data_IF_463438447799
#
_entry.id   IF_463438447799
#
_cell.length_a   1.000
_cell.length_b   1.000
_cell.length_c   1.000
_cell.angle_alpha   90.00
_cell.angle_beta   90.00
_cell.angle_gamma   90.00
#
_symmetry.space_group_name_H-M   'P 1'
#
loop_
_entity.id
_entity.type
_entity.pdbx_description
1 polymer ?
#
# COMPACT_ATOMS: atom_id res chain seq x y z
N UNK A 1 42.31 -18.66 4.95
CA UNK A 1 42.13 -17.84 4.02
C UNK A 1 41.67 -18.19 2.27
N UNK A 2 40.99 -18.67 2.11
CA UNK A 2 40.76 -19.11 0.93
C UNK A 2 41.50 -18.29 -0.06
N UNK A 3 42.10 -19.00 -1.24
CA UNK A 3 42.58 -18.19 -2.34
C UNK A 3 41.50 -17.94 -3.46
N UNK A 4 40.86 -16.77 -3.66
CA UNK A 4 40.28 -16.58 -4.51
C UNK A 4 41.05 -16.72 -5.82
N UNK A 5 40.61 -17.47 -6.74
CA UNK A 5 41.02 -18.25 -7.81
C UNK A 5 41.09 -17.20 -9.39
N UNK A 6 39.74 -16.46 -9.10
CA UNK A 6 39.64 -15.63 -10.55
C UNK A 6 38.90 -14.38 -10.69
N UNK A 7 39.13 -13.20 -10.95
CA UNK A 7 38.58 -12.15 -11.06
C UNK A 7 37.06 -12.18 -10.73
N UNK A 8 36.24 -12.87 -11.78
CA UNK A 8 34.88 -13.19 -11.05
C UNK A 8 34.58 -13.57 -8.89
N UNK A 9 35.35 -14.70 -8.76
CA UNK A 9 35.26 -14.52 -7.63
C UNK A 9 35.65 -13.67 -6.67
N UNK A 10 36.77 -12.51 -7.32
CA UNK A 10 37.07 -11.32 -6.68
C UNK A 10 35.59 -10.62 -6.41
N UNK A 11 35.05 -10.07 -7.48
CA UNK A 11 33.59 -9.85 -7.67
C UNK A 11 32.38 -10.40 -7.16
N UNK A 12 32.57 -11.50 -6.99
CA UNK A 12 31.10 -12.26 -6.25
C UNK A 12 31.63 -12.06 -4.73
N UNK A 13 32.78 -12.15 -4.17
CA UNK A 13 33.10 -12.11 -3.14
C UNK A 13 33.04 -9.79 -2.32
N UNK A 14 32.91 -9.30 -3.65
CA UNK A 14 32.00 -8.17 -3.38
C UNK A 14 30.68 -7.48 -3.46
N UNK A 15 30.10 -8.48 -3.90
CA UNK A 15 28.37 -8.29 -4.04
C UNK A 15 28.24 -8.82 -2.27
N UNK A 16 27.07 -7.63 -2.45
CA UNK A 16 26.89 -7.34 -0.95
C UNK A 16 25.71 -8.60 -0.13
N UNK A 17 26.00 -9.59 0.49
CA UNK A 17 25.52 -10.62 0.87
C UNK A 17 24.29 -10.54 2.00
N UNK A 18 23.03 -10.63 2.07
CA UNK A 18 22.19 -10.50 3.28
C UNK A 18 22.77 -11.96 3.98
N UNK A 19 22.35 -12.18 4.84
CA UNK A 19 22.47 -13.64 5.74
C UNK A 19 21.31 -13.52 6.29
N UNK A 20 21.17 -14.73 6.17
CA UNK A 20 19.44 -15.38 6.24
C UNK A 20 19.66 -15.03 7.96
N UNK A 21 18.32 -14.57 8.45
CA UNK A 21 18.74 -14.12 9.61
C UNK A 21 17.31 -15.21 10.55
N UNK A 22 16.72 -15.78 10.35
CA UNK A 22 15.72 -16.68 10.68
C UNK A 22 15.80 -17.93 10.24
N UNK A 23 14.84 -19.12 10.32
CA UNK A 23 15.08 -20.45 10.90
C UNK A 23 14.29 -21.41 9.52
N UNK A 24 14.76 -22.20 8.88
CA UNK A 24 14.40 -23.60 8.28
C UNK A 24 13.01 -23.86 8.91
N UNK A 25 12.00 -23.90 8.01
CA UNK A 25 10.82 -24.36 8.60
C UNK A 25 10.20 -25.11 7.20
N UNK A 26 9.50 -26.32 7.12
CA UNK A 26 8.64 -27.73 6.28
C UNK A 26 7.92 -26.47 5.99
N UNK A 27 6.74 -27.64 5.08
CA UNK A 27 5.64 -27.17 4.03
C UNK A 27 4.46 -27.57 5.57
N UNK A 28 5.28 -28.38 5.64
CA UNK A 28 4.24 -29.21 7.42
C UNK A 28 3.42 -27.91 8.75
N UNK A 29 4.69 -26.85 8.57
CA UNK A 29 4.43 -26.16 9.71
C UNK A 29 3.56 -24.96 9.39
N UNK A 30 3.20 -24.85 8.14
CA UNK A 30 2.44 -23.27 7.42
C UNK A 30 1.36 -24.07 7.28
N UNK A 31 0.25 -22.85 8.12
CA UNK A 31 -1.62 -23.09 8.14
C UNK A 31 -1.60 -23.88 6.96
N UNK A 32 -2.81 -24.75 6.73
CA UNK A 32 -2.88 -25.62 5.37
C UNK A 32 -4.30 -24.76 4.36
N UNK A 33 -4.57 -23.63 5.13
CA UNK A 33 -5.19 -22.37 4.54
C UNK A 33 -4.40 -21.63 3.53
N UNK A 34 -3.35 -21.69 3.52
CA UNK A 34 -2.76 -20.72 2.61
C UNK A 34 -2.73 -21.40 1.53
N UNK A 35 -2.85 -20.83 0.49
CA UNK A 35 -2.32 -21.55 -1.21
C UNK A 35 -0.41 -21.82 -1.27
N UNK A 36 -0.41 -23.01 -2.01
CA UNK A 36 0.64 -23.85 -1.77
C UNK A 36 1.85 -22.02 -1.93
N UNK A 37 1.61 -21.41 -2.90
CA UNK A 37 2.55 -20.49 -3.42
C UNK A 37 3.17 -19.48 -1.95
N UNK A 38 1.89 -19.05 -1.38
CA UNK A 38 1.48 -18.33 -0.41
C UNK A 38 2.80 -18.82 0.66
N UNK A 39 2.39 -20.08 0.85
CA UNK A 39 3.31 -20.82 2.04
C UNK A 39 5.13 -20.91 1.79
N UNK A 40 5.05 -21.40 0.42
CA UNK A 40 6.26 -20.81 -0.31
C UNK A 40 6.96 -19.60 0.22
N UNK A 41 6.05 -18.53 0.04
CA UNK A 41 6.26 -16.95 0.55
C UNK A 41 6.94 -17.06 1.82
N UNK A 42 5.97 -17.68 2.97
CA UNK A 42 6.03 -17.33 4.09
C UNK A 42 7.21 -18.48 4.58
N UNK A 43 7.27 -19.16 4.09
CA UNK A 43 8.53 -20.11 4.68
C UNK A 43 9.95 -18.80 3.87
N UNK A 44 10.43 -18.84 2.67
CA UNK A 44 11.32 -18.17 2.30
C UNK A 44 11.31 -16.71 3.58
N UNK A 45 10.30 -16.32 3.64
CA UNK A 45 10.41 -15.04 4.26
C UNK A 45 10.72 -15.20 6.00
N UNK A 46 10.37 -16.61 6.52
CA UNK A 46 10.80 -17.12 7.82
C UNK A 46 12.09 -17.29 8.01
N UNK A 47 12.53 -18.14 6.84
CA UNK A 47 14.07 -18.31 6.69
C UNK A 47 14.80 -16.91 6.88
N UNK A 48 14.45 -16.22 6.08
CA UNK A 48 15.59 -14.62 5.39
C UNK A 48 15.36 -14.22 6.41
N UNK A 49 14.29 -14.19 7.96
CA UNK A 49 14.18 -13.55 9.19
C UNK A 49 13.87 -12.03 9.06
N UNK A 50 14.52 -11.44 7.97
CA UNK A 50 14.19 -9.78 7.80
C UNK A 50 14.21 -9.70 6.12
N UNK A 51 12.67 -9.59 6.03
CA UNK A 51 12.05 -9.94 4.57
C UNK A 51 11.28 -8.86 4.14
N UNK A 52 10.78 -8.59 2.82
CA UNK A 52 9.62 -7.67 2.31
C UNK A 52 8.83 -8.36 1.12
N UNK A 53 7.50 -8.46 1.60
CA UNK A 53 6.87 -8.71 0.70
C UNK A 53 5.82 -7.64 0.08
N UNK A 54 6.11 -7.56 -1.17
CA UNK A 54 5.41 -6.54 -1.75
C UNK A 54 4.48 -7.25 -3.00
N UNK A 55 3.44 -7.64 -2.17
CA UNK A 55 2.23 -8.53 -2.93
C UNK A 55 1.05 -7.34 -3.07
N UNK A 56 0.33 -7.39 -4.42
CA UNK A 56 -0.50 -6.37 -4.85
C UNK A 56 -1.76 -6.80 -4.39
N UNK A 57 -2.49 -6.19 -3.83
CA UNK A 57 -4.14 -5.87 -3.50
C UNK A 57 -4.46 -7.11 -3.53
N UNK A 58 -5.67 -8.01 -2.47
CA UNK A 58 -6.04 -9.25 -2.95
C UNK A 58 -5.04 -10.76 -3.20
N UNK A 59 -4.12 -10.33 -2.95
CA UNK A 59 -2.88 -11.22 -2.67
C UNK A 59 -2.79 -12.13 -1.55
N UNK A 60 -3.79 -12.00 -0.30
CA UNK A 60 -3.88 -12.30 1.16
C UNK A 60 -2.34 -12.23 1.71
N UNK A 61 -1.79 -10.96 1.60
CA UNK A 61 -0.71 -10.38 2.71
C UNK A 61 -0.98 -10.59 4.11
N UNK A 62 -2.35 -10.14 4.25
CA UNK A 62 -2.75 -9.98 5.94
C UNK A 62 -2.32 -11.82 6.00
N UNK A 63 -2.97 -12.98 5.79
CA UNK A 63 -3.07 -14.11 6.11
C UNK A 63 -1.20 -14.75 6.15
N UNK A 64 -0.43 -13.89 5.40
CA UNK A 64 0.50 -14.10 4.85
C UNK A 64 1.51 -13.72 6.36
N UNK A 65 1.12 -12.55 6.67
CA UNK A 65 1.98 -11.43 8.01
C UNK A 65 1.42 -12.30 9.41
N UNK A 66 0.56 -12.60 9.15
CA UNK A 66 -0.03 -13.53 10.51
C UNK A 66 0.77 -14.96 10.90
N UNK A 67 0.70 -15.34 9.59
CA UNK A 67 1.45 -17.02 9.81
C UNK A 67 2.90 -16.77 9.98
N UNK A 68 3.76 -15.30 9.15
CA UNK A 68 4.74 -15.36 9.35
C UNK A 68 5.28 -14.98 10.57
N UNK A 69 4.39 -14.03 11.35
CA UNK A 69 4.69 -13.39 13.02
C UNK A 69 4.17 -14.96 14.07
N UNK A 70 3.22 -15.93 13.83
CA UNK A 70 3.38 -16.99 14.57
C UNK A 70 4.99 -17.82 14.11
N UNK A 71 5.02 -18.49 13.32
CA UNK A 71 6.33 -19.06 13.16
C UNK A 71 7.48 -18.55 12.84
N UNK A 72 7.44 -17.01 13.38
CA UNK A 72 8.83 -16.39 13.28
C UNK A 72 8.84 -15.86 14.46
N UNK A 73 8.22 -15.94 15.64
CA UNK A 73 7.88 -15.61 16.85
C UNK A 73 8.37 -17.04 17.57
N UNK A 74 8.01 -17.64 17.53
CA UNK A 74 8.81 -19.54 17.88
C UNK A 74 8.34 -19.36 19.60
N UNK A 75 7.14 -19.15 19.91
CA UNK A 75 6.36 -19.31 21.11
C UNK A 75 6.86 -17.63 21.70
N UNK A 76 7.71 -17.41 21.47
CA UNK A 76 7.93 -15.91 22.02
C UNK A 76 6.56 -14.94 21.29
N UNK A 77 6.60 -13.36 21.54
CA UNK A 77 5.83 -12.91 21.00
C UNK A 77 5.80 -11.53 19.90
N UNK A 78 4.77 -11.58 19.13
CA UNK A 78 4.85 -11.01 17.70
C UNK A 78 3.88 -9.65 17.57
N UNK A 79 4.12 -8.74 17.27
CA UNK A 79 3.68 -7.63 16.76
C UNK A 79 3.52 -7.51 15.36
N UNK A 80 2.01 -6.94 14.76
CA UNK A 80 2.03 -6.27 13.77
C UNK A 80 1.35 -4.95 14.11
N UNK A 81 2.43 -3.62 13.42
CA UNK A 81 2.00 -2.57 13.06
C UNK A 81 1.24 -2.35 11.83
N UNK A 82 -0.01 -1.88 11.77
CA UNK A 82 -1.00 -1.81 10.52
C UNK A 82 -1.45 -0.33 11.19
N UNK A 83 -2.18 0.37 9.77
CA UNK A 83 -3.04 1.78 10.20
C UNK A 83 -3.80 1.09 10.91
N UNK A 84 -4.79 1.90 11.89
CA UNK A 84 -5.67 2.07 12.43
C UNK A 84 -6.67 1.17 11.95
N UNK A 85 -7.44 2.02 11.30
CA UNK A 85 -8.68 0.61 10.32
C UNK A 85 -8.31 -0.46 9.85
N UNK A 86 -6.81 -1.03 10.02
CA UNK A 86 -6.97 -2.66 9.36
C UNK A 86 -6.56 -3.26 10.75
N UNK A 87 -6.59 -2.70 11.89
CA UNK A 87 -6.17 -3.58 12.83
C UNK A 87 -7.03 -4.47 13.59
N UNK A 88 -8.57 -4.50 13.74
CA UNK A 88 -9.12 -5.12 13.87
C UNK A 88 -9.78 -6.62 12.48
N UNK A 89 -9.04 -6.00 11.45
CA UNK A 89 -9.43 -6.64 10.14
C UNK A 89 -8.24 -7.75 10.39
N UNK A 90 -7.21 -6.86 10.87
CA UNK A 90 -6.11 -8.18 11.10
C UNK A 90 -6.68 -9.14 12.26
N UNK A 91 -7.49 -8.87 13.55
CA UNK A 91 -7.72 -9.77 14.37
C UNK A 91 -8.43 -10.73 13.69
N UNK A 92 -9.54 -10.04 12.87
CA UNK A 92 -10.47 -10.77 12.40
C UNK A 92 -9.94 -11.82 11.48
N UNK A 93 -8.86 -11.94 10.45
CA UNK A 93 -8.41 -12.71 9.73
C UNK A 93 -7.63 -13.35 10.64
N UNK A 94 -6.81 -13.15 11.50
CA UNK A 94 -6.26 -14.00 12.51
C UNK A 94 -7.13 -15.20 12.47
N UNK A 95 -8.22 -15.14 13.77
CA UNK A 95 -9.27 -15.89 14.23
C UNK A 95 -10.01 -17.01 12.62
N UNK A 96 -9.60 -16.46 11.39
CA UNK A 96 -9.84 -17.83 10.42
C UNK A 96 -9.08 -18.35 10.27
N UNK A 97 -7.67 -18.26 10.84
CA UNK A 97 -6.12 -19.02 10.68
C UNK A 97 -6.84 -19.80 12.34
N UNK A 98 -7.39 -19.69 12.92
CA UNK A 98 -7.46 -20.30 14.65
C UNK A 98 -6.19 -19.78 15.21
N UNK A 99 -5.63 -18.73 14.89
CA UNK A 99 -4.57 -18.03 15.52
C UNK A 99 -4.56 -16.78 16.52
N UNK A 100 -4.33 -16.92 17.72
CA UNK A 100 -4.61 -15.68 18.82
C UNK A 100 -4.43 -14.80 17.90
N UNK A 101 -5.19 -13.85 18.31
CA UNK A 101 -4.48 -12.22 18.10
C UNK A 101 -5.61 -11.61 18.19
N UNK A 102 -4.84 -10.25 18.86
CA UNK A 102 -5.69 -9.08 19.43
C UNK A 102 -5.64 -7.89 19.42
N UNK A 103 -6.16 -6.46 19.24
CA UNK A 103 -5.33 -5.48 19.29
C UNK A 103 -5.05 -5.24 20.94
N UNK A 104 -3.76 -4.26 21.34
CA UNK A 104 -3.14 -3.95 22.03
C UNK A 104 -2.71 -2.07 21.82
N UNK A 105 -3.26 -1.55 23.05
CA UNK A 105 -3.03 -0.32 22.87
C UNK A 105 -1.83 0.30 23.78
N UNK A 106 -1.02 -0.66 24.99
CA UNK A 106 -0.43 -0.36 25.42
C UNK A 106 0.48 -1.99 25.33
N UNK A 107 2.30 -1.57 26.20
CA UNK A 107 2.82 -2.78 26.45
C UNK A 107 2.22 -4.14 27.41
N UNK A 108 1.94 -3.38 28.42
CA UNK A 108 1.15 -3.60 29.38
C UNK A 108 -0.27 -5.22 28.88
N UNK A 109 -1.12 -4.73 28.22
CA UNK A 109 -2.07 -5.34 27.36
C UNK A 109 -1.13 -6.47 26.56
N UNK A 110 -0.22 -6.05 25.81
CA UNK A 110 0.61 -6.77 24.88
C UNK A 110 1.17 -7.89 26.01
N UNK A 111 1.90 -7.95 27.22
CA UNK A 111 1.95 -8.53 28.07
C UNK A 111 1.11 -9.48 29.07
N UNK A 112 0.12 -8.77 29.34
CA UNK A 112 -0.67 -9.73 29.58
C UNK A 112 -1.25 -10.84 28.95
N UNK A 113 -1.68 -10.90 27.84
CA UNK A 113 -2.39 -11.51 26.44
C UNK A 113 -1.22 -11.99 25.64
N UNK A 114 -1.80 -13.65 25.66
CA UNK A 114 -1.36 -14.45 24.78
C UNK A 114 -1.90 -14.44 23.15
N UNK A 115 -0.73 -14.72 22.07
CA UNK A 115 -1.01 -14.29 21.12
C UNK A 115 -0.17 -13.35 20.58
N UNK A 116 -0.61 -12.55 19.20
CA UNK A 116 -0.50 -12.09 18.26
C UNK A 116 -0.73 -10.55 18.38
N UNK A 117 0.09 -9.61 19.06
CA UNK A 117 -0.38 -8.06 19.38
C UNK A 117 -0.50 -7.80 18.02
N UNK A 118 -1.85 -6.49 18.19
CA UNK A 118 -2.20 -5.64 16.53
C UNK A 118 -2.07 -4.56 17.61
N UNK A 119 -1.55 -3.33 16.61
CA UNK A 119 -0.88 -2.07 17.21
C UNK A 119 -1.11 -1.20 15.59
N UNK A 120 -1.56 0.36 15.76
CA UNK A 120 -1.37 1.01 14.63
C UNK A 120 -0.18 1.77 15.15
N UNK A 121 -0.17 3.20 14.01
CA UNK A 121 1.51 3.30 13.99
C UNK A 121 1.73 4.45 15.03
N UNK A 122 0.62 4.85 15.25
CA UNK A 122 0.72 6.02 16.86
C UNK A 122 0.75 5.73 17.74
N UNK A 123 0.63 4.63 18.36
CA UNK A 123 0.73 3.84 19.51
C UNK A 123 1.73 3.04 20.06
N UNK A 124 2.74 3.04 19.02
CA UNK A 124 3.98 2.01 19.02
C UNK A 124 4.54 2.94 19.70
N UNK A 125 5.16 3.99 20.60
CA UNK A 125 5.88 4.66 21.53
C UNK A 125 5.14 3.75 22.92
N UNK A 126 4.08 3.29 23.09
CA UNK A 126 3.30 2.83 24.06
C UNK A 126 4.12 1.50 24.00
N UNK A 127 5.15 0.75 23.36
CA UNK A 127 5.66 -0.94 23.48
C UNK A 127 6.97 -0.53 23.66
N UNK A 128 7.81 -1.48 23.96
CA UNK A 128 9.26 -1.45 24.13
C UNK A 128 9.62 -2.63 23.05
N UNK A 129 10.65 -2.46 22.33
CA UNK A 129 11.21 -3.60 21.16
C UNK A 129 11.04 -4.51 21.81
N UNK A 130 11.72 -4.39 22.55
CA UNK A 130 12.79 -5.96 23.28
C UNK A 130 11.60 -6.41 23.90
N UNK A 131 10.08 -6.56 23.87
CA UNK A 131 9.62 -7.44 24.46
C UNK A 131 8.89 -8.45 23.41
N UNK A 132 9.50 -8.26 21.88
CA UNK A 132 8.58 -8.52 20.49
C UNK A 132 10.02 -9.21 19.81
N UNK A 133 9.90 -11.09 19.54
CA UNK A 133 10.67 -11.68 18.69
C UNK A 133 10.69 -11.18 17.26
N UNK A 134 9.63 -11.05 16.96
CA UNK A 134 9.49 -10.16 15.64
C UNK A 134 8.37 -9.65 15.27
N UNK A 135 8.54 -8.70 14.40
CA UNK A 135 7.72 -6.84 14.09
C UNK A 135 7.41 -7.58 12.56
N UNK A 136 5.94 -7.20 12.18
CA UNK A 136 5.32 -7.21 10.83
C UNK A 136 4.71 -5.40 10.60
N UNK A 137 5.49 -4.90 9.77
CA UNK A 137 5.11 -3.82 9.35
C UNK A 137 4.36 -4.02 8.00
N UNK A 138 2.60 -3.77 8.50
CA UNK A 138 1.34 -3.41 7.45
C UNK A 138 1.70 -2.38 6.78
N UNK A 139 1.19 -2.44 5.47
CA UNK A 139 1.30 -0.99 4.72
C UNK A 139 2.86 0.07 4.68
N UNK A 140 3.84 -0.74 4.84
CA UNK A 140 5.52 -0.37 4.95
C UNK A 140 5.60 0.79 3.99
N UNK A 141 4.75 1.21 3.11
CA UNK A 141 4.69 2.57 2.11
C UNK A 141 4.83 3.62 2.88
N UNK A 142 4.07 3.46 4.52
CA UNK A 142 3.96 4.53 5.18
C UNK A 142 5.68 5.11 5.82
N UNK A 143 6.46 4.68 5.47
CA UNK A 143 8.07 4.87 5.05
C UNK A 143 8.84 5.66 4.29
N UNK A 144 7.76 6.09 3.11
CA UNK A 144 7.98 6.57 1.85
C UNK A 144 8.51 8.19 2.10
N UNK A 145 8.38 9.18 3.20
CA UNK A 145 8.77 10.13 3.17
C UNK A 145 10.01 9.93 4.04
N UNK A 146 11.09 10.19 3.77
CA UNK A 146 12.75 10.62 3.90
C UNK A 146 12.92 11.21 5.05
N UNK A 147 11.85 12.39 5.56
CA UNK A 147 12.53 12.95 6.81
C UNK A 147 11.04 13.22 7.74
N UNK A 148 9.87 12.24 7.08
CA UNK A 148 9.42 12.27 8.05
C UNK A 148 9.11 11.36 9.59
N UNK A 149 8.31 12.16 10.65
CA UNK A 149 8.56 11.84 12.03
C UNK A 149 8.09 10.22 12.27
N UNK A 150 7.20 9.86 11.29
CA UNK A 150 6.31 8.46 11.84
C UNK A 150 7.51 7.56 11.04
N UNK A 151 8.30 7.78 9.86
CA UNK A 151 9.60 6.77 9.50
C UNK A 151 10.52 6.51 10.21
N UNK A 152 11.10 7.91 11.25
CA UNK A 152 12.11 8.26 11.95
C UNK A 152 11.93 7.31 13.16
N UNK A 153 10.79 7.34 13.84
CA UNK A 153 10.23 6.81 14.63
C UNK A 153 10.23 5.36 14.61
N UNK A 154 9.69 4.91 13.93
CA UNK A 154 9.34 3.42 13.23
C UNK A 154 10.90 2.79 12.64
N UNK A 155 12.10 3.38 12.22
CA UNK A 155 13.19 2.71 12.46
C UNK A 155 14.41 2.81 13.23
N UNK A 156 14.17 3.74 14.45
CA UNK A 156 14.64 3.70 15.40
C UNK A 156 14.03 2.41 16.70
N UNK A 157 12.55 3.00 16.42
CA UNK A 157 12.02 1.56 17.21
C UNK A 157 12.30 0.45 17.09
N UNK A 158 12.51 0.32 15.51
CA UNK A 158 12.72 -1.55 15.29
C UNK A 158 14.21 -1.95 15.26
N UNK A 159 15.12 -1.39 15.95
CA UNK A 159 16.64 -1.71 16.01
C UNK A 159 16.72 -3.15 16.37
N UNK A 160 15.95 -3.23 17.58
CA UNK A 160 16.87 -4.57 18.24
C UNK A 160 15.71 -5.43 18.35
N UNK A 161 14.76 -5.57 17.47
CA UNK A 161 14.02 -6.58 16.96
C UNK A 161 14.53 -7.30 16.08
N UNK A 162 14.89 -8.68 16.18
CA UNK A 162 15.57 -9.58 14.98
C UNK A 162 14.74 -9.71 14.22
N UNK A 163 13.66 -10.08 13.89
CA UNK A 163 12.97 -10.64 12.53
C UNK A 163 11.91 -9.43 12.68
N UNK A 164 11.93 -8.81 10.98
CA UNK A 164 10.97 -7.87 10.74
C UNK A 164 10.47 -8.36 9.06
N UNK A 165 9.11 -8.18 9.40
CA UNK A 165 8.40 -8.19 8.07
C UNK A 165 8.06 -6.55 7.23
N UNK A 166 8.60 -6.49 6.49
CA UNK A 166 7.84 -5.45 5.63
C UNK A 166 6.50 -5.80 4.33
N UNK A 167 5.45 -5.77 4.35
CA UNK A 167 4.50 -5.61 3.75
C UNK A 167 3.72 -4.44 3.01
N UNK A 168 3.84 -4.48 2.11
CA UNK A 168 2.78 -3.03 1.16
C UNK A 168 2.74 -3.92 -0.41
N UNK A 169 1.46 -2.80 -0.88
CA UNK A 169 1.27 -3.07 -2.31
C UNK A 169 2.12 -2.30 -3.08
N UNK A 170 2.80 -1.22 -2.62
CA UNK A 170 3.39 -0.48 -3.26
C UNK A 170 4.46 0.33 -2.74
N UNK A 171 5.63 -0.33 -2.44
CA UNK A 171 6.86 0.14 -2.03
C UNK A 171 7.41 1.16 -2.17
N UNK A 172 7.37 1.76 -3.49
CA UNK A 172 7.87 2.79 -3.47
C UNK A 172 6.75 3.51 -4.18
N UNK A 173 5.82 3.97 -3.65
CA UNK A 173 4.87 4.81 -4.90
C UNK A 173 5.20 6.25 -5.59
N UNK A 174 6.09 6.88 -4.93
CA UNK A 174 6.27 8.40 -5.66
C UNK A 174 7.93 7.95 -6.73
N UNK A 175 8.85 7.36 -5.57
CA UNK A 175 10.20 7.51 -6.35
C UNK A 175 11.07 6.34 -5.86
N UNK A 176 11.94 5.60 -6.67
CA UNK A 176 12.44 4.39 -6.30
C UNK A 176 13.81 4.72 -5.07
N UNK A 177 13.68 6.04 -4.81
CA UNK A 177 14.83 5.86 -3.82
C UNK A 177 14.01 5.69 -2.03
N UNK A 178 12.58 5.65 -1.98
CA UNK A 178 11.33 5.04 -1.49
C UNK A 178 11.78 3.77 -1.02
N UNK A 179 12.23 2.96 -1.56
CA UNK A 179 12.94 1.55 -1.68
C UNK A 179 14.19 1.72 -0.55
N UNK A 180 14.71 2.25 -0.30
CA UNK A 180 16.28 2.93 0.88
C UNK A 180 15.95 2.67 2.05
N UNK A 181 14.54 3.13 2.42
CA UNK A 181 13.97 3.21 3.58
C UNK A 181 13.34 1.52 4.52
N UNK A 182 12.87 1.08 3.21
CA UNK A 182 12.59 0.18 3.34
C UNK A 182 13.72 -1.35 3.78
N UNK A 183 14.88 -0.81 3.15
CA UNK A 183 16.54 -1.45 3.58
C UNK A 183 16.56 -1.14 4.64
N UNK A 184 17.09 0.11 5.32
CA UNK A 184 17.06 0.27 6.52
C UNK A 184 16.16 0.23 7.77
N UNK A 185 14.89 0.25 7.41
CA UNK A 185 13.99 -0.62 7.97
C UNK A 185 14.03 -1.59 8.39
N UNK A 186 14.81 -2.80 7.51
CA UNK A 186 14.62 -4.30 7.80
C UNK A 186 16.23 -4.28 8.11
N UNK A 187 17.16 -3.23 8.32
CA UNK A 187 18.35 -3.39 8.34
C UNK A 187 19.87 -4.09 7.90
N UNK A 188 19.15 -3.94 6.68
CA UNK A 188 19.87 -4.52 5.57
C UNK A 188 20.88 -3.63 5.07
N UNK A 189 20.74 -2.17 4.62
CA UNK A 189 21.40 -0.85 4.49
C UNK A 189 20.61 -0.15 4.87
N UNK A 190 21.98 1.15 5.65
CA UNK A 190 21.20 2.16 5.67
C UNK A 190 20.81 3.31 4.28
N UNK A 191 20.06 4.27 4.68
CA UNK A 191 18.92 4.95 3.26
C UNK A 191 20.92 5.62 2.97
N UNK A 192 21.62 6.22 3.81
CA UNK A 192 22.53 6.84 2.81
C UNK A 192 24.12 6.06 2.40
N UNK A 193 23.59 4.96 2.90
CA UNK A 193 24.47 3.96 2.37
C UNK A 193 24.43 3.51 1.24
N UNK A 194 23.30 3.30 0.90
CA UNK A 194 21.93 2.89 -0.38
C UNK A 194 22.15 3.71 -1.53
N UNK A 195 21.59 5.28 -0.97
CA UNK A 195 22.06 6.49 -2.20
C UNK A 195 23.38 6.17 -2.73
N UNK A 196 24.45 6.19 -2.09
CA UNK A 196 25.94 6.48 -2.43
C UNK A 196 25.98 5.23 -3.80
N UNK A 197 25.32 4.11 -3.14
CA UNK A 197 25.74 3.05 -4.25
C UNK A 197 24.99 3.22 -5.56
N UNK A 198 23.86 3.20 -5.12
CA UNK A 198 22.61 3.27 -6.43
C UNK A 198 22.37 4.14 -6.77
N UNK A 199 22.11 5.63 -6.17
CA UNK A 199 21.83 7.08 -7.05
C UNK A 199 22.59 7.80 -6.93
N UNK A 200 22.23 9.18 -7.62
CA UNK A 200 23.09 10.07 -8.04
C UNK A 200 21.94 11.26 -7.58
N UNK A 201 22.63 12.67 -7.02
CA UNK A 201 21.92 13.35 -6.73
C UNK A 201 22.39 14.68 -7.66
N UNK A 202 21.34 15.21 -8.63
CA UNK A 202 21.24 16.51 -9.22
C UNK A 202 20.25 17.19 -8.76
N UNK A 203 19.67 18.31 -9.71
CA UNK A 203 18.83 19.60 -9.27
C UNK A 203 17.38 19.05 -9.14
N UNK A 204 17.10 18.01 -9.91
CA UNK A 204 15.82 17.74 -9.69
C UNK A 204 15.79 16.56 -8.23
N UNK A 205 16.66 16.26 -7.18
CA UNK A 205 16.73 15.09 -6.91
C UNK A 205 17.35 14.14 -6.65
N UNK A 206 17.32 12.61 -6.05
CA UNK A 206 18.06 11.73 -6.03
C UNK A 206 17.44 10.52 -7.15
N UNK A 207 18.29 10.29 -8.07
CA UNK A 207 17.83 9.66 -9.18
C UNK A 207 18.60 8.36 -9.60
N UNK A 208 17.84 7.23 -9.86
CA UNK A 208 18.99 5.60 -9.56
C UNK A 208 19.69 5.65 -10.90
N UNK A 209 20.73 5.07 -10.70
CA UNK A 209 21.99 4.84 -11.97
C UNK A 209 21.31 4.23 -12.63
N UNK A 210 21.31 4.53 -14.01
CA UNK A 210 21.08 3.46 -15.08
C UNK A 210 21.69 1.86 -15.03
N UNK A 211 23.18 2.67 -14.40
CA UNK A 211 23.81 0.76 -14.48
C UNK A 211 23.99 0.23 -12.87
N UNK A 212 22.87 0.88 -11.98
CA UNK A 212 22.84 0.42 -10.71
C UNK A 212 21.67 -0.17 -10.45
N UNK A 213 20.62 0.03 -11.73
CA UNK A 213 19.65 -0.56 -11.29
C UNK A 213 19.55 -1.45 -11.47
N UNK A 214 20.01 -2.56 -11.83
CA UNK A 214 20.11 -4.12 -12.02
C UNK A 214 20.77 -4.86 -10.90
N UNK A 215 21.65 -4.05 -10.39
CA UNK A 215 22.64 -4.84 -9.46
C UNK A 215 21.91 -3.96 -7.91
N UNK A 216 21.16 -2.92 -7.86
CA UNK A 216 20.19 -3.06 -6.73
C UNK A 216 19.07 -4.06 -6.63
N UNK A 217 18.36 -4.29 -7.69
CA UNK A 217 17.36 -5.37 -7.61
C UNK A 217 18.00 -6.45 -7.33
N UNK A 218 19.03 -7.04 -7.93
CA UNK A 218 19.86 -8.13 -7.65
C UNK A 218 19.54 -8.57 -6.11
N UNK A 219 20.61 -7.79 -5.68
CA UNK A 219 20.44 -7.36 -3.86
C UNK A 219 19.73 -7.64 -3.27
N UNK A 220 18.10 -6.45 -3.65
CA UNK A 220 16.99 -6.89 -3.09
C UNK A 220 16.57 -8.02 -3.06
N UNK A 221 16.75 -8.55 -4.21
CA UNK A 221 15.58 -10.40 -4.20
C UNK A 221 16.49 -11.52 -3.39
N UNK A 222 17.45 -10.98 -2.59
CA UNK A 222 17.70 -11.74 -1.62
C UNK A 222 16.76 -11.47 0.25
N UNK A 223 16.00 -10.66 -0.30
CA UNK A 223 15.35 -10.12 1.25
C UNK A 223 13.79 -9.38 1.22
N UNK A 224 13.49 -9.61 -0.38
CA UNK A 224 12.42 -8.94 -1.00
C UNK A 224 11.67 -9.60 -1.56
N UNK A 225 10.57 -10.21 -1.88
CA UNK A 225 9.60 -10.39 -2.99
C UNK A 225 9.00 -9.37 -3.53
N UNK A 226 8.52 -9.52 -4.69
CA UNK A 226 7.25 -8.22 -5.25
C UNK A 226 6.31 -9.07 -6.23
N UNK A 227 5.26 -9.10 -6.04
CA UNK A 227 4.26 -10.31 -7.23
C UNK A 227 2.72 -9.40 -7.20
N UNK A 228 2.40 -9.28 -8.46
CA UNK A 228 1.23 -8.72 -8.95
C UNK A 228 0.30 -9.94 -9.14
N UNK A 229 0.52 -11.19 -9.26
CA UNK A 229 -0.25 -12.60 -9.25
C UNK A 229 0.08 -13.72 -8.73
N UNK A 230 0.18 -14.71 -8.73
CA UNK A 230 0.44 -16.14 -8.39
C UNK A 230 1.56 -16.45 -9.39
N UNK A 231 1.57 -16.34 -10.30
CA UNK A 231 2.30 -16.96 -11.65
C UNK A 231 3.60 -16.50 -11.66
N UNK A 232 3.75 -14.83 -10.99
CA UNK A 232 5.20 -14.36 -10.84
C UNK A 232 6.55 -14.87 -9.40
N UNK A 233 5.53 -15.99 -8.94
CA UNK A 233 6.60 -16.84 -7.91
C UNK A 233 5.87 -18.29 -8.31
N UNK A 234 5.72 -18.27 -9.32
CA UNK A 234 5.31 -19.53 -9.84
C UNK A 234 4.15 -20.15 -9.52
N UNK A 235 3.03 -20.11 -8.80
CA UNK A 235 1.54 -20.27 -8.45
C UNK A 235 0.81 -20.09 -9.71
N UNK A 236 -0.81 -20.95 -9.70
CA UNK A 236 -1.42 -21.01 -10.65
C UNK A 236 -2.15 -19.41 -10.59
N UNK A 237 -2.77 -18.87 -11.09
CA UNK A 237 -3.25 -17.80 -11.58
C UNK A 237 -5.02 -18.02 -11.61
N UNK A 238 -5.55 -19.41 -11.22
CA UNK A 238 -6.83 -19.13 -11.59
C UNK A 238 -7.56 -18.76 -10.63
N UNK A 239 -8.11 -17.93 -10.25
CA UNK A 239 -9.55 -16.96 -9.99
C UNK A 239 -8.73 -15.79 -9.28
N UNK A 240 -7.53 -15.18 -10.11
CA UNK A 240 -6.63 -14.09 -9.82
C UNK A 240 -6.83 -13.54 -11.07
N UNK A 241 -7.06 -13.25 -11.64
CA UNK A 241 -7.63 -12.84 -13.64
C UNK A 241 -8.78 -11.70 -12.97
N UNK A 242 -8.94 -10.79 -13.03
CA UNK A 242 -9.68 -9.56 -13.07
C UNK A 242 -10.47 -9.16 -14.09
N UNK A 243 -11.56 -8.69 -14.49
CA UNK A 243 -11.99 -8.42 -15.16
C UNK A 243 -11.79 -7.76 -16.18
N UNK A 244 -10.70 -6.20 -15.37
CA UNK A 244 -10.43 -5.20 -16.46
C UNK A 244 -10.91 -4.29 -15.46
N UNK A 245 -9.78 -3.06 -16.22
CA UNK A 245 -10.29 -1.72 -15.00
C UNK A 245 -10.35 -0.78 -16.49
N UNK A 246 -10.98 -0.03 -16.26
CA UNK A 246 -11.17 0.92 -17.15
C UNK A 246 -11.05 2.53 -16.51
N UNK A 247 -10.08 3.40 -16.88
CA UNK A 247 -10.33 4.91 -15.94
C UNK A 247 -10.47 5.97 -17.22
N UNK A 248 -11.34 6.34 -17.36
CA UNK A 248 -12.78 7.21 -17.94
C UNK A 248 -12.57 8.65 -17.46
N UNK A 249 -11.52 9.40 -17.92
CA UNK A 249 -11.14 11.02 -18.13
C UNK A 249 -12.53 11.94 -18.10
N UNK A 250 -13.81 12.61 -17.45
CA UNK A 250 -14.74 13.04 -17.32
C UNK A 250 -14.36 14.75 -17.04
N UNK A 251 -14.40 15.29 -18.77
CA UNK A 251 -13.30 16.69 -18.05
C UNK A 251 -15.17 17.28 -18.17
N UNK A 252 -14.83 18.47 -17.44
CA UNK A 252 -16.03 19.70 -16.95
C UNK A 252 -15.32 20.86 -17.80
N UNK A 253 -16.08 21.57 -18.06
CA UNK A 253 -16.10 23.35 -18.60
C UNK A 253 -16.42 23.81 -17.33
N UNK A 254 -15.85 24.85 -16.58
CA UNK A 254 -16.39 25.55 -15.69
C UNK A 254 -15.87 27.40 -16.66
N UNK A 255 -17.27 27.65 -16.63
CA UNK A 255 -17.09 29.05 -16.91
C UNK A 255 -16.54 29.84 -15.90
N UNK A 256 -15.21 30.39 -15.59
CA UNK A 256 -14.30 30.74 -14.66
C UNK A 256 -14.50 32.16 -15.26
N UNK A 257 -15.67 33.09 -14.60
CA UNK A 257 -15.56 34.57 -14.98
C UNK A 257 -14.23 35.61 -14.07
N UNK A 258 -13.48 35.71 -15.37
CA UNK A 258 -12.06 36.08 -15.44
C UNK A 258 -12.25 37.64 -14.71
N UNK A 259 -12.66 37.61 -13.40
CA UNK A 259 -12.46 38.99 -12.99
C UNK A 259 -11.26 39.41 -12.52
N UNK A 260 -10.46 40.38 -13.72
CA UNK A 260 -9.57 41.17 -13.90
C UNK A 260 -7.93 40.23 -14.21
N UNK A 261 -7.84 39.22 -14.19
CA UNK A 261 -6.47 39.01 -14.70
C UNK A 261 -6.57 38.54 -16.12
N UNK A 262 -6.13 38.65 -17.30
CA UNK A 262 -5.70 38.21 -18.25
C UNK A 262 -5.10 37.12 -18.73
N UNK A 263 -4.61 36.89 -18.03
CA UNK A 263 -3.63 34.79 -18.23
C UNK A 263 -3.58 34.32 -17.00
N UNK A 264 -4.42 33.46 -17.19
CA UNK A 264 -4.22 31.81 -15.60
C UNK A 264 -2.75 31.49 -16.64
N UNK A 265 -1.54 32.24 -16.15
CA UNK A 265 -0.14 31.61 -16.36
C UNK A 265 0.04 31.28 -15.20
N UNK A 266 0.22 30.22 -14.38
CA UNK A 266 1.11 29.95 -13.01
C UNK A 266 -0.02 29.76 -11.95
N UNK A 267 -1.13 28.93 -12.00
CA UNK A 267 -1.85 28.20 -11.06
C UNK A 267 -0.63 26.96 -10.44
N UNK A 268 0.40 27.57 -9.96
CA UNK A 268 1.69 26.84 -8.93
C UNK A 268 1.35 27.08 -7.89
N UNK A 269 1.19 25.99 -6.76
CA UNK A 269 1.45 25.86 -5.41
C UNK A 269 -0.24 25.05 -5.44
N UNK A 270 -0.32 24.87 -3.93
CA UNK A 270 -1.45 24.03 -3.32
C UNK A 270 -2.41 25.00 -2.90
N UNK A 271 -2.03 26.19 -2.74
CA UNK A 271 -3.06 27.29 -2.78
C UNK A 271 -3.91 27.67 -4.06
N UNK A 272 -3.20 28.17 -4.73
CA UNK A 272 -4.20 28.18 -6.19
C UNK A 272 -4.66 26.61 -6.80
N UNK A 273 -4.59 25.42 -6.73
CA UNK A 273 -5.47 24.61 -6.90
C UNK A 273 -6.47 24.28 -6.17
N UNK A 274 -6.26 24.85 -4.51
CA UNK A 274 -7.70 24.91 -3.64
C UNK A 274 -8.34 25.23 -3.97
N UNK A 275 -8.34 26.80 -4.82
CA UNK A 275 -9.53 28.08 -5.08
C UNK A 275 -9.73 27.24 -6.34
N UNK A 276 -8.96 27.11 -7.71
CA UNK A 276 -9.55 26.50 -8.62
C UNK A 276 -10.43 25.20 -8.35
N UNK A 277 -10.60 24.52 -7.36
CA UNK A 277 -11.21 22.99 -7.22
C UNK A 277 -12.78 23.75 -6.36
N UNK A 278 -12.76 24.91 -5.98
CA UNK A 278 -13.78 25.82 -5.47
C UNK A 278 -14.45 26.08 -6.03
N UNK A 279 -14.37 26.86 -7.50
CA UNK A 279 -14.58 27.42 -8.64
C UNK A 279 -15.19 26.28 -9.54
N UNK A 280 -14.98 25.29 -9.57
CA UNK A 280 -14.89 23.99 -10.41
C UNK A 280 -15.99 23.11 -9.69
N UNK A 281 -16.53 23.66 -8.35
CA UNK A 281 -17.17 22.36 -7.45
C UNK A 281 -18.34 21.80 -7.87
N UNK A 282 -19.25 23.06 -8.59
CA UNK A 282 -20.73 22.55 -9.10
C UNK A 282 -20.32 21.90 -10.52
N UNK A 283 -19.91 22.13 -10.77
CA UNK A 283 -19.77 21.38 -12.45
C UNK A 283 -19.48 20.16 -12.15
N UNK A 284 -18.55 19.81 -11.48
CA UNK A 284 -17.69 18.66 -11.30
C UNK A 284 -19.06 17.64 -10.11
N UNK A 285 -19.37 18.03 -8.85
CA UNK A 285 -20.37 17.80 -9.09
C UNK A 285 -21.39 17.60 -9.72
N UNK A 286 -22.42 18.12 -10.80
CA UNK A 286 -23.20 17.72 -11.29
C UNK A 286 -22.93 16.65 -12.12
N UNK A 287 -21.42 16.67 -13.11
CA UNK A 287 -20.72 15.20 -13.75
C UNK A 287 -21.52 13.81 -12.88
N UNK A 288 -20.74 14.11 -11.61
CA UNK A 288 -20.69 12.91 -11.12
C UNK A 288 -22.20 12.34 -10.44
N UNK A 289 -23.07 13.38 -10.27
CA UNK A 289 -24.51 13.28 -10.27
C UNK A 289 -25.33 12.65 -11.39
N UNK A 290 -25.02 13.19 -12.50
CA UNK A 290 -25.19 12.42 -13.78
C UNK A 290 -25.02 11.15 -14.15
N UNK A 291 -23.81 10.34 -14.13
CA UNK A 291 -22.86 9.49 -13.59
C UNK A 291 -23.89 8.39 -13.28
N UNK A 292 -23.97 9.04 -11.31
CA UNK A 292 -24.54 7.91 -10.78
C UNK A 292 -26.51 7.81 -11.29
N UNK A 293 -26.96 8.94 -11.49
CA UNK A 293 -28.26 8.83 -12.07
C UNK A 293 -28.34 7.75 -13.56
N UNK A 294 -27.56 8.04 -14.18
CA UNK A 294 -27.31 7.47 -15.36
C UNK A 294 -26.73 5.30 -15.89
N UNK A 295 -26.65 5.44 -14.64
CA UNK A 295 -26.17 3.80 -13.89
C UNK A 295 -26.37 3.70 -12.76
N UNK A 296 -27.60 2.56 -12.87
CA UNK A 296 -28.36 1.71 -11.83
C UNK A 296 -26.63 0.78 -10.76
N UNK A 297 -26.72 0.74 -9.69
CA UNK A 297 -26.22 0.36 -9.01
C UNK A 297 -25.31 0.44 -7.87
N UNK A 298 -24.07 -0.67 -7.62
CA UNK A 298 -23.39 0.50 -6.43
C UNK A 298 -22.38 1.44 -6.99
N UNK A 299 -22.41 2.57 -6.60
CA UNK A 299 -21.59 3.54 -6.48
C UNK A 299 -19.92 4.14 -5.67
N UNK A 300 -19.53 4.17 -5.73
CA UNK A 300 -18.30 4.57 -4.71
C UNK A 300 -17.50 6.15 -5.17
N UNK A 301 -17.76 6.69 -4.47
CA UNK A 301 -17.57 8.54 -5.15
C UNK A 301 -16.63 8.83 -4.15
N UNK A 302 -15.01 9.34 -4.51
CA UNK A 302 -13.68 9.39 -3.98
C UNK A 302 -13.92 10.94 -3.83
N UNK A 303 -14.24 11.83 -2.93
CA UNK A 303 -14.02 12.85 -2.98
C UNK A 303 -12.59 14.06 -2.18
N UNK A 304 -12.21 14.82 -2.67
CA UNK A 304 -10.92 15.82 -2.08
C UNK A 304 -10.94 16.65 -1.01
N UNK A 305 -11.81 17.12 -0.97
CA UNK A 305 -12.56 18.06 -0.31
C UNK A 305 -14.29 18.23 0.60
N UNK A 306 -14.41 18.53 2.01
CA UNK A 306 -15.72 18.10 2.14
C UNK A 306 -16.95 18.73 1.33
N UNK A 307 -16.81 20.05 1.26
CA UNK A 307 -17.28 20.55 0.37
C UNK A 307 -18.16 19.52 -0.99
N UNK A 308 -17.41 18.98 -1.71
CA UNK A 308 -17.66 17.69 -2.68
C UNK A 308 -18.24 17.09 -1.76
N UNK A 309 -17.88 16.36 -0.65
CA UNK A 309 -19.20 15.12 -0.11
C UNK A 309 -20.52 15.84 -0.06
N UNK A 310 -20.43 16.75 0.59
CA UNK A 310 -21.16 17.35 1.18
C UNK A 310 -22.38 18.06 0.00
N UNK A 311 -21.98 18.41 -1.51
CA UNK A 311 -23.32 18.59 -2.16
C UNK A 311 -23.39 17.39 -3.27
N UNK A 312 -22.32 16.47 -3.43
CA UNK A 312 -22.98 14.98 -3.79
C UNK A 312 -23.91 14.25 -2.62
N UNK A 313 -23.77 14.42 -1.23
CA UNK A 313 -24.68 13.99 -0.38
C UNK A 313 -26.10 14.70 -0.62
N UNK A 314 -26.07 16.11 -0.67
CA UNK A 314 -27.59 16.87 -0.80
C UNK A 314 -28.10 16.82 -1.90
N UNK A 315 -27.55 16.34 -3.39
CA UNK A 315 -27.76 15.81 -4.62
C UNK A 315 -28.37 14.30 -4.81
N UNK A 316 -27.23 13.15 -4.29
CA UNK A 316 -28.05 12.24 -4.53
C UNK A 316 -29.30 11.52 -3.68
N UNK A 317 -30.16 11.44 -3.75
CA UNK A 317 -31.05 10.86 -2.32
C UNK A 317 -30.52 9.05 -2.53
N UNK A 318 -30.81 9.00 -0.93
CA UNK A 318 -29.91 7.77 -0.38
C UNK A 318 -28.82 7.90 -0.39
N UNK A 319 -27.79 8.55 -1.11
CA UNK A 319 -26.41 8.78 -0.58
C UNK A 319 -25.97 8.63 0.68
N UNK A 320 -24.76 8.17 1.14
CA UNK A 320 -24.45 7.90 2.63
C UNK A 320 -23.52 8.75 2.48
N UNK A 321 -22.69 9.95 3.22
CA UNK A 321 -21.26 10.43 2.92
C UNK A 321 -20.47 10.13 4.43
N UNK A 322 -19.88 9.67 4.93
CA UNK A 322 -18.65 8.86 5.73
C UNK A 322 -17.82 9.66 6.10
N UNK A 323 -17.94 10.69 6.73
CA UNK A 323 -16.08 12.23 6.85
C UNK A 323 -15.81 11.92 8.55
N UNK A 324 -14.84 12.63 7.80
CA UNK A 324 -13.55 12.66 9.34
C UNK A 324 -14.45 12.41 10.78
N UNK A 325 -14.61 13.72 10.71
CA UNK A 325 -15.61 14.31 11.89
C UNK A 325 -17.17 13.07 12.53
N UNK A 326 -17.32 12.33 11.71
CA UNK A 326 -17.79 11.12 12.24
C UNK A 326 -17.39 10.25 13.19
N UNK A 327 -18.03 10.27 14.06
CA UNK A 327 -17.41 8.70 15.55
C UNK A 327 -17.03 7.67 14.83
N UNK A 328 -15.91 7.38 15.54
CA UNK A 328 -15.23 6.07 15.07
C UNK A 328 -16.21 4.64 14.87
N UNK A 329 -16.80 3.93 15.68
CA UNK A 329 -17.53 3.09 15.43
C UNK A 329 -18.77 3.37 14.60
N UNK A 330 -19.56 4.72 14.65
CA UNK A 330 -20.27 5.24 13.21
C UNK A 330 -19.54 5.08 11.77
N UNK A 331 -18.65 5.80 11.70
CA UNK A 331 -17.49 5.55 10.58
C UNK A 331 -17.59 4.03 10.17
N UNK A 332 -17.30 3.19 11.10
CA UNK A 332 -16.59 1.69 10.79
C UNK A 332 -18.30 1.14 10.71
N UNK A 333 -19.63 1.43 11.19
CA UNK A 333 -20.88 0.82 10.86
C UNK A 333 -20.92 1.30 9.44
N UNK A 334 -21.29 2.45 8.82
CA UNK A 334 -21.18 2.50 7.85
C UNK A 334 -20.48 2.22 6.42
N UNK A 335 -19.65 2.41 6.86
CA UNK A 335 -18.29 1.94 5.66
C UNK A 335 -18.28 0.22 5.47
N UNK A 336 -18.90 -0.73 6.80
CA UNK A 336 -19.23 -2.19 6.57
C UNK A 336 -20.75 -2.46 5.76
N UNK A 337 -21.79 -1.08 6.28
CA UNK A 337 -23.02 -1.44 5.97
C UNK A 337 -22.96 -0.63 4.08
N UNK A 338 -21.94 -0.68 3.47
CA UNK A 338 -21.88 -0.41 1.89
C UNK A 338 -21.23 -1.71 1.44
N UNK A 339 -19.99 -2.34 2.38
CA UNK A 339 -19.80 -3.42 1.74
C UNK A 339 -20.31 -4.96 2.06
N UNK A 340 -21.76 -4.94 2.92
CA UNK A 340 -22.95 -5.70 3.11
C UNK A 340 -24.15 -5.08 2.11
N UNK A 341 -23.59 -4.28 1.32
CA UNK A 341 -25.12 -3.82 0.52
C UNK A 341 -26.29 -2.90 1.31
N UNK A 342 -26.27 -2.49 2.28
CA UNK A 342 -27.18 -2.21 2.76
C UNK A 342 -27.52 -0.53 2.56
N UNK A 343 -26.62 0.16 1.60
CA UNK A 343 -27.14 1.13 0.68
C UNK A 343 -26.12 1.19 -0.56
N UNK A 344 -26.79 1.73 -1.73
CA UNK A 344 -26.20 2.17 -2.96
C UNK A 344 -24.95 2.94 -3.56
N UNK A 345 -25.16 4.36 -2.58
CA UNK A 345 -24.16 5.26 -3.12
C UNK A 345 -23.06 5.24 -1.76
N UNK A 346 -21.82 4.88 -1.48
CA UNK A 346 -20.90 5.89 -0.67
C UNK A 346 -20.17 7.23 -1.24
N UNK A 347 -20.53 7.96 -0.37
CA UNK A 347 -19.38 8.99 -0.64
C UNK A 347 -18.47 8.77 0.75
N UNK A 348 -17.13 9.39 0.36
CA UNK A 348 -16.26 9.24 1.06
C UNK A 348 -14.47 10.01 0.54
N UNK A 349 -14.00 9.57 1.36
CA UNK A 349 -12.45 10.19 1.33
C UNK A 349 -11.29 9.17 1.31
N UNK A 350 -10.35 8.65 0.08
CA UNK A 350 -9.11 7.91 0.39
C UNK A 350 -8.38 8.04 1.76
N UNK A 351 -8.19 9.01 2.59
CA UNK A 351 -7.83 8.98 3.58
C UNK A 351 -8.90 8.50 4.71
N UNK A 352 -10.24 8.44 4.55
CA UNK A 352 -11.08 7.73 5.28
C UNK A 352 -11.43 6.12 5.18
N UNK A 353 -11.42 5.46 4.15
CA UNK A 353 -11.73 4.11 3.06
C UNK A 353 -10.79 3.56 2.25
N UNK A 354 -9.61 4.06 1.99
CA UNK A 354 -8.70 3.82 1.09
C UNK A 354 -8.12 2.82 1.94
N UNK A 355 -8.34 1.97 3.07
CA UNK A 355 -7.46 1.10 3.38
C UNK A 355 -8.25 -0.13 4.59
N UNK A 356 -7.99 -1.17 4.14
CA UNK A 356 -8.87 -2.30 5.02
C UNK A 356 -9.67 -2.82 4.46
N UNK A 357 -10.56 -1.96 3.66
CA UNK A 357 -11.94 -2.46 3.42
C UNK A 357 -12.08 -3.06 1.98
N UNK A 358 -13.06 -4.31 1.61
CA UNK A 358 -13.15 -4.52 0.41
C UNK A 358 -14.63 -4.22 -0.01
N UNK A 359 -14.99 -3.90 -1.52
CA UNK A 359 -15.60 -3.37 -1.87
C UNK A 359 -15.95 -4.06 -3.37
N UNK A 360 -15.51 -5.38 -3.65
CA UNK A 360 -15.75 -5.74 -4.64
C UNK A 360 -16.91 -6.15 -5.33
N UNK A 361 -17.92 -5.75 -4.79
CA UNK A 361 -19.43 -5.96 -5.11
C UNK A 361 -19.51 -4.40 -5.97
N UNK A 362 -18.96 -3.67 -6.03
CA UNK A 362 -18.99 -2.36 -6.26
C UNK A 362 -17.81 -2.37 -7.65
N UNK A 363 -18.68 -1.82 -9.03
CA UNK A 363 -18.03 -1.88 -9.80
C UNK A 363 -17.47 -0.58 -10.81
N UNK A 364 -18.50 0.71 -9.98
CA UNK A 364 -18.34 1.80 -10.44
C UNK A 364 -18.03 2.61 -9.68
N UNK A 365 -17.10 4.16 -10.13
CA UNK A 365 -16.65 4.57 -8.68
C UNK A 365 -16.37 6.25 -9.70
N UNK A 366 -16.43 7.22 -9.03
CA UNK A 366 -15.85 7.97 -9.39
C UNK A 366 -15.00 9.14 -8.91
N UNK A 367 -14.15 9.57 -9.26
CA UNK A 367 -13.13 10.64 -8.12
C UNK A 367 -13.47 11.86 -9.13
N UNK A 368 -14.04 12.60 -7.79
CA UNK A 368 -14.59 13.68 -7.81
C UNK A 368 -13.91 15.34 -7.52
N UNK A 369 -12.46 14.68 -6.49
CA UNK A 369 -11.71 15.46 -6.56
C UNK A 369 -10.20 14.69 -6.48
N UNK A 370 -9.51 14.54 -7.42
CA UNK A 370 -8.43 14.24 -7.48
C UNK A 370 -7.33 14.75 -6.72
N UNK A 371 -6.56 13.68 -5.69
CA UNK A 371 -5.30 14.49 -5.38
C UNK A 371 -4.06 13.97 -6.01
N UNK A 372 -3.01 15.04 -5.59
CA UNK A 372 -1.50 13.92 -6.26
C UNK A 372 -1.03 12.93 -5.97
N UNK A 373 -1.79 12.26 -5.01
CA UNK A 373 -1.58 11.13 -4.35
C UNK A 373 -1.58 9.89 -5.50
N UNK A 374 -0.87 9.39 -5.79
CA UNK A 374 -0.95 8.04 -6.92
C UNK A 374 -1.33 7.15 -5.55
N UNK A 375 -0.34 7.19 -4.25
CA UNK A 375 -1.02 5.92 -3.65
C UNK A 375 -2.59 5.59 -3.00
N UNK A 376 -3.19 6.94 -2.75
CA UNK A 376 -4.20 7.36 -1.83
C UNK A 376 -5.56 6.86 -3.28
N UNK A 377 -4.97 7.62 -4.80
CA UNK A 377 -5.84 7.19 -5.95
C UNK A 377 -5.43 5.28 -6.05
N UNK A 378 -4.09 4.81 -6.48
CA UNK A 378 -4.57 3.39 -6.48
C UNK A 378 -4.94 2.63 -5.26
N UNK A 379 -4.80 3.36 -4.15
CA UNK A 379 -5.42 2.15 -2.81
C UNK A 379 -7.26 2.53 -2.76
N UNK A 380 -7.88 3.29 -3.31
CA UNK A 380 -9.27 3.67 -3.62
C UNK A 380 -9.68 3.03 -4.98
N UNK A 381 -8.59 2.62 -6.09
CA UNK A 381 -9.09 2.02 -7.11
C UNK A 381 -9.56 0.09 -6.38
N UNK A 382 -8.04 -0.14 -5.71
CA UNK A 382 -8.02 -1.50 -4.84
C UNK A 382 -8.99 -1.77 -4.39
N UNK A 383 -10.02 -0.65 -3.83
CA UNK A 383 -10.98 -0.87 -3.21
C UNK A 383 -12.40 -1.93 -3.81
N UNK A 384 -12.34 -1.83 -5.19
CA UNK A 384 -12.85 -2.77 -6.05
C UNK A 384 -12.68 -3.25 -6.92
N UNK A 385 -11.85 -2.92 -7.66
CA UNK A 385 -10.06 -3.92 -8.47
C UNK A 385 -9.80 -4.77 -7.98
N UNK A 386 -10.23 -5.68 -7.09
CA UNK A 386 -9.55 -6.97 -6.72
C UNK A 386 -10.05 -8.15 -6.82
N UNK A 387 -9.17 -9.36 -6.08
CA UNK A 387 -10.13 -10.38 -6.38
C UNK A 387 -11.14 -10.44 -5.70
N UNK A 388 -11.67 -11.71 -6.76
CA UNK A 388 -13.32 -11.58 -6.39
C UNK A 388 -14.29 -10.98 -7.03
N UNK A 389 -13.78 -9.39 -7.93
CA UNK A 389 -14.73 -8.70 -8.50
C UNK A 389 -14.62 -9.74 -9.73
N UNK A 390 -15.93 -9.50 -10.60
CA UNK A 390 -16.41 -10.16 -11.52
C UNK A 390 -17.10 -9.09 -12.91
N UNK A 391 -17.06 -8.15 -12.12
CA UNK A 391 -17.81 -6.73 -13.33
C UNK A 391 -16.34 -6.21 -13.82
N UNK A 392 -16.57 -5.52 -15.26
CA UNK A 392 -15.18 -4.57 -14.93
C UNK A 392 -15.49 -3.25 -14.70
N UNK A 393 -14.78 -3.27 -13.86
CA UNK A 393 -14.10 -2.08 -12.98
C UNK A 393 -13.97 -0.65 -13.95
N UNK A 394 -15.13 -0.06 -13.70
CA UNK A 394 -15.15 1.81 -14.30
C UNK A 394 -14.57 2.85 -12.96
N UNK A 395 -13.80 3.37 -13.75
CA UNK A 395 -13.03 4.78 -12.68
C UNK A 395 -13.37 5.96 -13.38
N UNK A 396 -13.98 6.59 -13.26
CA UNK A 396 -14.32 7.52 -13.76
C UNK A 396 -13.83 9.19 -12.83
N UNK A 397 -12.83 9.72 -13.83
CA UNK A 397 -12.20 10.76 -13.26
C UNK A 397 -12.75 12.12 -13.28
N UNK A 398 -13.37 12.78 -12.73
CA UNK A 398 -14.05 13.90 -12.73
C UNK A 398 -13.10 15.32 -12.59
N UNK A 399 -12.15 15.92 -13.35
CA UNK A 399 -12.10 16.91 -13.79
C UNK A 399 -12.00 18.09 -14.53
N UNK A 400 -11.98 19.24 -14.03
CA UNK A 400 -11.75 20.87 -14.56
C UNK A 400 -10.84 20.24 -16.12
N UNK A 401 -10.42 21.19 -16.92
CA UNK A 401 -9.91 21.20 -18.01
C UNK A 401 -8.50 21.62 -17.51
N UNK A 402 -8.53 22.22 -16.39
CA UNK A 402 -8.05 23.56 -15.40
C UNK A 402 -6.90 22.21 -14.54
N UNK A 403 -7.50 21.33 -14.87
CA UNK A 403 -6.97 20.33 -13.68
C UNK A 403 -6.16 18.47 -14.06
N UNK A 404 -5.81 19.01 -15.61
CA UNK A 404 -5.49 18.33 -16.78
C UNK A 404 -3.97 17.65 -15.77
N UNK A 405 -3.23 18.39 -15.69
CA UNK A 405 -1.91 18.41 -15.52
C UNK A 405 -2.24 17.63 -13.80
N UNK A 406 -3.13 17.53 -12.83
CA UNK A 406 -3.22 16.77 -12.14
C UNK A 406 -3.19 14.83 -12.43
N UNK A 407 -4.09 15.18 -13.58
CA UNK A 407 -4.11 13.29 -14.50
C UNK A 407 -2.86 13.11 -14.64
N UNK A 408 -2.40 13.93 -15.29
CA UNK A 408 -0.96 13.54 -16.05
C UNK A 408 0.10 12.86 -14.63
N UNK A 409 0.42 13.95 -13.55
CA UNK A 409 1.10 13.72 -12.65
C UNK A 409 0.94 12.39 -12.30
N UNK A 410 -0.30 11.75 -11.58
CA UNK A 410 -0.76 10.88 -11.52
C UNK A 410 -0.53 9.51 -12.34
N UNK A 411 -0.66 9.80 -13.45
CA UNK A 411 -0.66 8.84 -14.56
C UNK A 411 1.19 8.58 -14.94
N UNK A 412 1.91 9.98 -14.75
CA UNK A 412 3.36 9.71 -14.27
C UNK A 412 3.95 8.84 -13.72
N UNK A 413 2.80 8.97 -12.13
CA UNK A 413 3.54 8.21 -11.09
C UNK A 413 2.94 6.73 -10.84
N UNK A 414 2.08 6.58 -11.57
CA UNK A 414 1.45 4.85 -11.90
C UNK A 414 2.47 4.50 -12.91
N UNK A 415 3.24 4.99 -13.64
CA UNK A 415 3.86 4.20 -15.13
C UNK A 415 5.33 3.82 -14.44
N UNK A 416 6.03 4.93 -13.51
CA UNK A 416 7.14 4.91 -12.76
C UNK A 416 7.02 3.47 -11.60
N UNK A 417 6.04 3.85 -10.84
CA UNK A 417 5.42 2.90 -9.64
C UNK A 417 5.38 1.22 -10.30
N UNK A 418 4.89 1.50 -11.58
CA UNK A 418 4.74 0.26 -12.81
C UNK A 418 6.17 -0.67 -12.75
N UNK A 419 6.72 0.20 -13.60
CA UNK A 419 8.38 -0.01 -14.17
C UNK A 419 9.26 -0.63 -12.80
N UNK A 420 8.91 0.22 -11.99
CA UNK A 420 9.51 0.03 -10.38
C UNK A 420 9.33 -1.93 -10.21
N UNK A 421 8.23 -2.10 -10.22
CA UNK A 421 7.42 -3.42 -9.44
C UNK A 421 7.39 -4.18 -10.47
N UNK A 422 7.52 -4.11 -11.91
CA UNK A 422 7.87 -5.37 -12.94
C UNK A 422 9.37 -5.31 -13.06
N UNK A 423 10.23 -4.70 -12.71
CA UNK A 423 11.57 -4.72 -12.71
C UNK A 423 12.28 -5.72 -11.70
N UNK A 424 11.48 -5.04 -10.26
CA UNK A 424 11.99 -6.60 -9.55
C UNK A 424 11.00 -7.71 -9.37
N UNK A 425 9.82 -7.88 -9.89
CA UNK A 425 9.21 -9.27 -10.42
C UNK A 425 10.57 -9.89 -11.11
N UNK A 426 10.41 -9.17 -12.64
CA UNK A 426 11.65 -9.88 -13.03
C UNK A 426 12.83 -10.40 -13.18
N UNK A 427 13.05 -9.64 -11.62
CA UNK A 427 14.98 -9.61 -11.26
C UNK A 427 14.63 -11.60 -10.59
N UNK A 428 13.50 -11.18 -9.46
CA UNK A 428 12.98 -12.11 -8.32
C UNK A 428 12.65 -13.91 -9.27
N UNK A 429 11.68 -13.27 -9.90
CA UNK A 429 11.21 -14.33 -10.52
C UNK A 429 12.69 -15.75 -11.42
N UNK A 430 13.40 -15.35 -11.91
CA UNK A 430 14.41 -15.85 -12.30
C UNK A 430 15.29 -16.53 -11.02
N UNK A 431 15.20 -16.11 -9.93
CA UNK A 431 15.69 -16.70 -8.46
C UNK A 431 14.15 -17.82 -8.26
N UNK A 432 13.16 -17.48 -8.18
CA UNK A 432 12.69 -17.88 -7.72
C UNK A 432 11.74 -19.38 -8.31
N UNK A 433 11.99 -19.78 -9.57
CA UNK A 433 12.01 -20.66 -11.13
C UNK A 433 13.40 -21.74 -10.88
N UNK A 434 14.54 -21.31 -10.27
CA UNK A 434 15.65 -21.90 -10.57
C UNK A 434 15.73 -22.26 -8.91
N UNK A 435 15.60 -22.40 -8.31
CA UNK A 435 15.50 -22.74 -6.63
C UNK A 435 14.31 -24.31 -6.67
#
# INVERSE_FOLDING_TARGET
MARMTTYADFLAAKEPRVPAAGRTITAADVHPMLHPWQADLVRWAVKTGRAALWADTGMGKTMMQIEWARLSSSGGRALVIAPLAVCQQTVREAAKLDIPAYYAATGDEADATFGIAVTNYERLHNFSPNMFDAVVLDESSILKQSDGKTRTMLIEWVQDVPRRLACSATPAPNDPEELTNQAEWLGHMTRTHMLAAYFIHDQDGWRLKKHGRRPMYEWMSQWAVALRKPSDVGGDDTGYDLPGLQIIPELVHAEIEAEGQLFATDIGGVTGRAELRRKTLAARVGRAVELVNGSPGPWLLWCGLNSEADALAAAIPGAVNVHGSLDPDEKARLLLGFADREFDVLITKPSIASQGLNYQHCHQMAFVGLSDSYEAYYQAIRRCYRYGQQEVVRAHVVLSDMESQIADNVRSKELQASEITRGLIRTMRKEWVAA
#
